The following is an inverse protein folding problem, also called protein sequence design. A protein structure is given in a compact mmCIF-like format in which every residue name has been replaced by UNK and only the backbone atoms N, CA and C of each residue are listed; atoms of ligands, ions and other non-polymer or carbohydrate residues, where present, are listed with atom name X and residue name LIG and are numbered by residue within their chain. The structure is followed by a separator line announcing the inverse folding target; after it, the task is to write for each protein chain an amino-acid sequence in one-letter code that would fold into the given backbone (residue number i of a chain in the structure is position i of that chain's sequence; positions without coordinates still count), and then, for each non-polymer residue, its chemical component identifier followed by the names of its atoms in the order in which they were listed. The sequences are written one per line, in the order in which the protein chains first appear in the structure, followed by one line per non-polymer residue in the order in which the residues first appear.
data_IF_400891967874
#
_entry.id   IF_400891967874
#
_cell.length_a   1.000
_cell.length_b   1.000
_cell.length_c   1.000
_cell.angle_alpha   90.00
_cell.angle_beta   90.00
_cell.angle_gamma   90.00
#
_symmetry.space_group_name_H-M   'P 1'
#
loop_
_entity.id
_entity.type
_entity.pdbx_description
1 polymer ?
#
# COMPACT_ATOMS: atom_id res chain seq x y z
N UNK A 1 109.02 -68.92 -108.46
CA UNK A 1 109.70 -69.00 -107.40
C UNK A 1 109.11 -68.47 -106.35
N UNK A 2 108.05 -69.13 -105.75
CA UNK A 2 108.24 -69.26 -104.54
C UNK A 2 108.62 -68.91 -103.51
N UNK A 3 108.28 -68.50 -102.26
CA UNK A 3 107.31 -68.26 -101.08
C UNK A 3 106.98 -67.19 -100.14
N UNK A 4 105.98 -67.13 -100.03
CA UNK A 4 104.71 -67.61 -98.75
C UNK A 4 105.54 -67.53 -97.63
N UNK A 5 104.86 -66.46 -97.03
CA UNK A 5 104.78 -66.88 -95.40
C UNK A 5 104.24 -64.93 -94.29
N UNK A 6 103.03 -64.80 -94.46
CA UNK A 6 102.27 -65.07 -93.38
C UNK A 6 102.98 -64.72 -91.98
N UNK A 7 102.17 -63.49 -91.34
CA UNK A 7 101.93 -63.09 -89.61
C UNK A 7 100.92 -62.08 -89.67
N UNK A 8 99.88 -63.14 -89.18
CA UNK A 8 98.57 -62.09 -88.66
C UNK A 8 98.62 -61.88 -87.37
N UNK A 9 98.53 -60.14 -86.77
CA UNK A 9 97.80 -60.12 -85.40
C UNK A 9 97.27 -58.86 -85.59
N UNK A 10 95.39 -59.54 -85.44
CA UNK A 10 94.61 -58.52 -85.06
C UNK A 10 94.16 -57.27 -83.95
N UNK A 11 94.00 -56.81 -84.48
CA UNK A 11 93.65 -55.41 -83.70
C UNK A 11 92.76 -55.57 -82.86
N UNK A 12 92.26 -55.54 -81.77
CA UNK A 12 90.89 -55.31 -80.55
C UNK A 12 89.83 -54.25 -81.28
N UNK A 13 88.81 -54.91 -81.38
CA UNK A 13 87.08 -54.43 -81.77
C UNK A 13 87.08 -52.87 -81.17
N UNK A 14 86.76 -51.80 -82.05
CA UNK A 14 86.10 -50.56 -80.81
C UNK A 14 85.12 -50.82 -80.41
N UNK A 15 84.81 -50.96 -79.32
CA UNK A 15 83.41 -50.78 -78.32
C UNK A 15 82.48 -49.69 -79.20
N UNK A 16 80.92 -49.94 -79.75
CA UNK A 16 80.24 -48.71 -79.70
C UNK A 16 80.12 -47.80 -78.93
N UNK A 17 80.28 -46.57 -79.72
CA UNK A 17 79.77 -44.98 -79.46
C UNK A 17 78.68 -44.76 -78.41
N UNK A 18 78.78 -44.38 -77.17
CA UNK A 18 77.63 -43.76 -76.26
C UNK A 18 76.43 -43.34 -77.14
N UNK A 19 75.10 -43.73 -76.22
CA UNK A 19 74.42 -43.33 -77.11
C UNK A 19 74.28 -41.31 -76.93
N UNK A 20 73.79 -40.82 -78.10
CA UNK A 20 73.59 -39.54 -78.31
C UNK A 20 72.73 -39.07 -77.19
N UNK A 21 73.44 -38.11 -76.23
CA UNK A 21 72.94 -37.39 -75.40
C UNK A 21 71.46 -36.87 -75.79
N UNK A 22 70.52 -37.66 -75.46
CA UNK A 22 69.18 -35.96 -75.25
C UNK A 22 69.51 -35.13 -74.75
N UNK A 23 69.93 -33.85 -75.62
CA UNK A 23 69.20 -33.10 -75.54
C UNK A 23 68.25 -32.42 -75.58
N UNK A 24 67.70 -33.39 -74.02
CA UNK A 24 66.10 -32.49 -73.56
C UNK A 24 66.80 -30.54 -73.55
N UNK A 25 65.94 -29.79 -74.11
CA UNK A 25 65.80 -28.69 -74.16
C UNK A 25 65.96 -28.05 -73.32
N UNK A 26 66.94 -27.54 -72.53
CA UNK A 26 67.23 -26.79 -71.41
C UNK A 26 65.80 -26.15 -71.14
N UNK A 27 65.20 -26.53 -69.99
CA UNK A 27 63.94 -24.90 -69.67
C UNK A 27 64.45 -24.01 -69.16
N UNK A 28 65.42 -23.40 -69.07
CA UNK A 28 66.22 -22.24 -69.07
C UNK A 28 66.72 -21.68 -69.82
N UNK A 29 66.11 -21.67 -71.05
CA UNK A 29 66.49 -20.78 -72.46
C UNK A 29 65.29 -20.53 -73.36
N UNK A 30 63.78 -20.56 -72.27
CA UNK A 30 63.08 -20.17 -72.59
C UNK A 30 63.06 -18.53 -72.01
N UNK A 31 63.52 -17.69 -72.67
CA UNK A 31 63.84 -16.13 -72.60
C UNK A 31 62.40 -15.91 -73.39
N UNK A 32 61.67 -15.57 -72.20
CA UNK A 32 59.97 -15.09 -71.95
C UNK A 32 60.49 -13.78 -71.87
N UNK A 33 59.87 -13.31 -72.84
CA UNK A 33 60.16 -11.38 -72.60
C UNK A 33 59.39 -10.89 -71.68
N UNK A 34 59.74 -11.43 -70.46
CA UNK A 34 59.80 -10.43 -69.05
C UNK A 34 59.91 -9.12 -69.45
N UNK A 35 59.19 -8.07 -70.26
CA UNK A 35 59.62 -6.88 -69.58
C UNK A 35 59.43 -6.04 -68.59
N UNK A 36 60.55 -5.75 -67.49
CA UNK A 36 60.39 -5.52 -65.93
C UNK A 36 59.57 -4.26 -65.98
N UNK A 37 58.75 -5.10 -64.83
CA UNK A 37 57.53 -4.04 -64.62
C UNK A 37 57.90 -2.52 -63.99
N UNK A 38 59.22 -2.55 -63.53
CA UNK A 38 59.88 -1.18 -63.46
C UNK A 38 59.68 -1.40 -61.42
N UNK A 39 60.70 -0.56 -61.24
CA UNK A 39 60.65 -0.92 -59.86
C UNK A 39 59.39 0.10 -59.02
N UNK A 40 59.38 0.58 -59.80
CA UNK A 40 57.67 1.64 -58.96
C UNK A 40 56.15 0.96 -58.81
N UNK A 41 56.30 0.13 -59.92
CA UNK A 41 54.93 -0.38 -59.73
C UNK A 41 54.86 -1.55 -58.57
N UNK A 42 56.05 -1.71 -57.89
CA UNK A 42 55.84 -2.29 -56.53
C UNK A 42 55.36 -1.40 -55.22
N UNK A 43 55.70 -0.18 -55.53
CA UNK A 43 55.50 0.74 -54.62
C UNK A 43 53.88 0.67 -53.61
N UNK A 44 53.72 0.32 -52.46
CA UNK A 44 52.40 0.90 -51.42
C UNK A 44 52.20 2.24 -51.64
N UNK A 45 51.24 2.70 -52.32
CA UNK A 45 50.53 3.81 -52.32
C UNK A 45 50.26 4.58 -51.05
N UNK A 46 50.52 5.54 -50.70
CA UNK A 46 50.07 6.57 -49.04
C UNK A 46 48.59 6.37 -48.70
N UNK A 47 48.03 6.87 -49.98
CA UNK A 47 46.55 6.87 -49.94
C UNK A 47 45.79 5.58 -50.55
N UNK A 48 45.36 4.62 -49.84
CA UNK A 48 44.37 3.52 -50.13
C UNK A 48 43.06 3.76 -49.23
N UNK A 49 42.13 4.40 -50.88
CA UNK A 49 40.56 4.26 -50.20
C UNK A 49 39.70 3.78 -51.49
N UNK A 50 38.62 4.01 -51.20
CA UNK A 50 37.22 3.78 -52.40
C UNK A 50 37.65 4.25 -53.19
N UNK A 51 37.74 3.86 -54.71
CA UNK A 51 37.92 4.67 -55.47
C UNK A 51 38.16 3.36 -57.38
N UNK A 52 37.30 4.28 -57.95
CA UNK A 52 37.48 3.58 -59.42
C UNK A 52 38.88 3.08 -59.81
N UNK A 53 40.22 3.99 -59.65
CA UNK A 53 41.25 4.06 -60.20
C UNK A 53 42.18 3.19 -59.29
N UNK A 54 42.02 3.04 -58.30
CA UNK A 54 42.96 2.56 -56.80
C UNK A 54 43.83 0.98 -57.20
N UNK A 55 42.64 0.22 -58.29
CA UNK A 55 43.54 -0.99 -59.28
C UNK A 55 44.56 -0.62 -60.11
N UNK A 56 44.72 0.66 -60.44
CA UNK A 56 45.23 1.09 -61.67
C UNK A 56 46.68 2.07 -60.87
N UNK A 57 47.09 1.87 -59.44
CA UNK A 57 47.71 3.05 -59.22
C UNK A 57 49.35 2.33 -59.55
N UNK A 58 49.02 1.07 -59.76
CA UNK A 58 50.56 0.14 -59.74
C UNK A 58 50.78 0.94 -61.31
N UNK A 59 50.13 0.99 -62.05
CA UNK A 59 50.39 1.29 -63.06
C UNK A 59 50.59 2.83 -63.69
N UNK A 60 50.06 3.65 -62.87
CA UNK A 60 50.71 4.72 -62.57
C UNK A 60 51.75 5.21 -62.54
N UNK A 61 52.18 4.47 -61.19
CA UNK A 61 53.54 4.73 -61.00
C UNK A 61 54.58 4.35 -62.17
N UNK A 62 54.31 3.26 -62.70
CA UNK A 62 55.40 2.35 -63.68
C UNK A 62 55.15 3.48 -64.82
N UNK A 63 54.03 4.29 -64.94
CA UNK A 63 54.39 5.02 -66.26
C UNK A 63 54.82 6.18 -66.04
N UNK A 64 54.82 6.75 -64.30
CA UNK A 64 55.90 7.90 -64.35
C UNK A 64 56.94 7.41 -64.34
N UNK A 65 57.17 6.15 -64.08
CA UNK A 65 58.58 5.66 -64.01
C UNK A 65 59.33 5.62 -65.09
N UNK A 66 58.46 5.27 -66.55
CA UNK A 66 58.84 4.74 -67.95
C UNK A 66 59.14 5.98 -68.72
N UNK A 67 58.19 6.78 -68.56
CA UNK A 67 58.13 8.32 -69.06
C UNK A 67 59.32 9.11 -68.78
N UNK A 68 59.21 9.08 -67.00
CA UNK A 68 60.61 9.90 -66.11
C UNK A 68 59.97 11.19 -66.50
N UNK A 69 58.61 11.06 -66.23
CA UNK A 69 57.93 13.08 -66.64
C UNK A 69 58.34 13.78 -65.63
N UNK A 70 59.16 15.22 -66.09
CA UNK A 70 59.06 16.23 -65.39
C UNK A 70 57.83 17.11 -65.35
N UNK A 71 57.14 17.13 -66.08
CA UNK A 71 56.36 17.86 -65.92
C UNK A 71 54.51 16.96 -66.24
N UNK A 72 54.49 16.90 -65.25
CA UNK A 72 52.91 16.03 -65.13
C UNK A 72 51.43 16.51 -64.72
N UNK A 73 50.72 17.00 -65.98
CA UNK A 73 49.54 17.75 -65.40
C UNK A 73 48.18 17.07 -65.42
N UNK A 74 47.24 17.15 -64.46
CA UNK A 74 46.16 16.26 -64.97
C UNK A 74 44.73 17.60 -64.10
N UNK A 75 44.27 16.97 -65.42
CA UNK A 75 42.93 17.89 -66.07
C UNK A 75 41.91 17.14 -65.25
N UNK A 76 41.09 17.23 -64.12
CA UNK A 76 39.58 16.81 -63.56
C UNK A 76 40.34 15.90 -62.36
N UNK A 77 40.24 16.42 -61.36
CA UNK A 77 41.27 15.36 -59.83
C UNK A 77 40.00 14.10 -59.51
N UNK A 78 38.53 14.25 -59.88
CA UNK A 78 37.84 13.24 -59.27
C UNK A 78 37.71 12.89 -57.85
N UNK A 79 38.39 11.86 -57.64
CA UNK A 79 38.99 11.30 -55.98
C UNK A 79 39.79 11.52 -55.60
N UNK A 80 40.58 12.26 -56.23
CA UNK A 80 42.11 12.50 -56.05
C UNK A 80 43.08 11.72 -55.76
N UNK A 81 43.14 10.15 -55.72
CA UNK A 81 43.81 9.31 -55.63
C UNK A 81 44.84 8.94 -56.88
N UNK A 82 44.18 8.72 -58.20
CA UNK A 82 45.14 9.51 -59.33
C UNK A 82 46.16 10.76 -59.31
N UNK A 83 45.80 11.36 -58.86
CA UNK A 83 46.83 12.68 -58.73
C UNK A 83 48.11 12.84 -57.80
N UNK A 84 47.26 12.11 -55.84
CA UNK A 84 48.39 11.70 -55.05
C UNK A 84 49.23 10.71 -55.02
N UNK A 85 49.02 9.60 -56.59
CA UNK A 85 49.69 8.35 -56.91
C UNK A 85 51.10 9.41 -57.80
N UNK A 86 50.29 9.98 -59.07
CA UNK A 86 51.59 10.68 -59.19
C UNK A 86 52.81 11.74 -58.70
N UNK A 87 52.11 12.27 -57.49
CA UNK A 87 53.00 13.10 -56.56
C UNK A 87 53.70 12.17 -55.82
N UNK A 88 53.21 11.01 -55.52
CA UNK A 88 53.78 10.36 -54.51
C UNK A 88 55.19 9.50 -56.04
N UNK A 89 54.84 9.63 -56.77
CA UNK A 89 55.56 8.74 -57.73
C UNK A 89 56.87 10.17 -58.20
N UNK A 90 56.61 11.38 -58.51
CA UNK A 90 57.31 12.05 -58.74
C UNK A 90 58.13 12.47 -57.37
N UNK A 91 57.73 12.35 -56.26
CA UNK A 91 58.52 12.56 -54.90
C UNK A 91 59.96 11.52 -55.13
N UNK A 92 59.28 9.70 -55.29
CA UNK A 92 60.12 9.03 -55.21
C UNK A 92 60.94 8.42 -56.45
N UNK A 93 60.33 9.11 -57.32
CA UNK A 93 62.17 9.23 -58.83
C UNK A 93 63.04 9.84 -58.55
N UNK A 94 63.43 10.64 -57.28
CA UNK A 94 63.96 11.77 -57.34
C UNK A 94 64.20 13.31 -57.74
N UNK A 95 63.02 13.45 -58.24
CA UNK A 95 62.21 15.13 -57.64
C UNK A 95 62.30 16.06 -58.76
N UNK A 96 62.29 16.12 -59.95
CA UNK A 96 62.90 16.79 -60.91
C UNK A 96 61.76 16.96 -61.80
N UNK A 97 60.38 16.19 -61.10
CA UNK A 97 58.80 16.56 -61.77
C UNK A 97 57.78 16.93 -60.85
N UNK A 98 57.66 18.31 -61.71
CA UNK A 98 56.46 18.98 -61.57
C UNK A 98 54.92 18.47 -61.68
N UNK A 99 54.25 19.04 -60.63
CA UNK A 99 52.67 18.22 -60.60
C UNK A 99 51.94 19.15 -60.57
N UNK A 100 50.75 19.41 -61.70
CA UNK A 100 49.66 20.59 -61.63
C UNK A 100 48.40 19.58 -61.67
N UNK A 101 47.80 19.93 -61.12
CA UNK A 101 46.22 19.48 -60.90
C UNK A 101 45.74 20.58 -61.22
N UNK A 102 44.40 20.64 -62.44
CA UNK A 102 43.51 21.57 -62.33
C UNK A 102 42.48 21.07 -62.41
N UNK A 103 41.19 21.59 -61.60
CA UNK A 103 39.94 21.06 -61.90
C UNK A 103 39.06 22.41 -61.76
N UNK A 104 38.28 22.19 -62.65
CA UNK A 104 37.10 23.36 -63.15
C UNK A 104 35.66 23.05 -62.54
N UNK A 105 35.98 22.38 -61.26
CA UNK A 105 34.45 21.89 -60.80
C UNK A 105 34.89 22.32 -58.99
N UNK A 106 34.17 21.34 -57.98
CA UNK A 106 34.03 22.11 -56.78
C UNK A 106 34.76 20.04 -56.11
N UNK A 107 35.96 19.83 -56.27
CA UNK A 107 36.50 18.72 -56.14
C UNK A 107 37.76 19.07 -55.15
N UNK A 108 37.75 19.25 -53.64
CA UNK A 108 38.80 19.14 -52.86
C UNK A 108 39.22 18.09 -52.31
N UNK A 109 40.31 17.59 -52.77
CA UNK A 109 40.78 16.01 -52.17
C UNK A 109 39.96 15.93 -50.31
N UNK A 110 40.17 15.02 -50.11
CA UNK A 110 39.79 15.06 -48.80
C UNK A 110 41.01 15.70 -47.49
N UNK A 111 40.54 15.73 -46.43
CA UNK A 111 40.75 16.28 -45.59
C UNK A 111 42.14 15.61 -45.38
N UNK A 112 42.49 14.53 -44.64
CA UNK A 112 43.71 13.65 -45.05
C UNK A 112 44.70 14.29 -46.02
N UNK A 113 44.05 13.79 -47.45
CA UNK A 113 44.86 14.20 -48.44
C UNK A 113 45.45 15.08 -48.70
N UNK A 114 44.43 16.14 -48.40
CA UNK A 114 44.97 17.49 -48.61
C UNK A 114 46.06 17.77 -47.15
N UNK A 115 45.75 17.28 -46.31
CA UNK A 115 46.96 17.45 -45.20
C UNK A 115 48.23 17.08 -45.69
N UNK A 116 48.54 16.21 -46.32
CA UNK A 116 49.24 15.38 -47.18
C UNK A 116 49.58 15.66 -47.81
N UNK A 117 49.34 16.59 -48.77
CA UNK A 117 49.49 17.71 -49.89
C UNK A 117 50.26 18.59 -49.51
N UNK A 118 49.38 19.08 -48.49
CA UNK A 118 50.27 20.67 -48.28
C UNK A 118 51.97 20.19 -47.33
N UNK A 119 51.85 19.21 -46.95
CA UNK A 119 52.94 18.51 -46.16
C UNK A 119 53.93 17.96 -46.98
N UNK A 120 53.76 17.41 -47.93
CA UNK A 120 54.81 16.59 -48.11
C UNK A 120 55.19 16.73 -49.90
N UNK A 121 54.29 17.28 -50.61
CA UNK A 121 54.05 17.74 -51.81
C UNK A 121 54.02 19.69 -52.54
N UNK A 122 53.91 20.26 -51.77
CA UNK A 122 53.93 21.82 -51.77
C UNK A 122 55.07 22.16 -52.54
N UNK A 123 56.30 21.62 -52.55
CA UNK A 123 57.73 21.77 -52.67
C UNK A 123 57.34 21.55 -54.58
N UNK A 124 56.97 21.03 -55.22
CA UNK A 124 56.79 20.77 -56.35
C UNK A 124 55.70 20.31 -57.31
N UNK A 125 54.40 20.62 -56.15
CA UNK A 125 52.76 20.25 -56.78
C UNK A 125 51.94 20.96 -56.20
N UNK A 126 51.48 21.51 -57.45
CA UNK A 126 49.97 23.06 -57.13
C UNK A 126 48.94 21.82 -57.32
N UNK A 127 47.54 22.45 -56.73
CA UNK A 127 46.34 22.25 -57.26
C UNK A 127 45.82 23.67 -57.52
N UNK A 128 45.29 23.77 -58.46
CA UNK A 128 44.89 25.33 -59.01
C UNK A 128 42.86 24.90 -59.36
N UNK A 129 42.46 25.72 -58.33
CA UNK A 129 40.95 25.29 -58.58
C UNK A 129 40.02 26.46 -59.51
N UNK A 130 40.97 27.63 -59.89
CA UNK A 130 40.54 28.43 -60.88
C UNK A 130 41.43 27.55 -62.25
N UNK A 131 40.87 27.32 -63.57
CA UNK A 131 41.20 27.37 -64.74
C UNK A 131 41.48 28.46 -65.32
N UNK A 132 40.98 29.66 -65.12
CA UNK A 132 41.48 31.14 -65.50
C UNK A 132 42.62 31.11 -65.12
N UNK A 133 43.51 30.66 -63.93
CA UNK A 133 44.88 31.39 -63.68
C UNK A 133 45.86 30.39 -64.60
N UNK A 134 45.84 30.44 -65.59
CA UNK A 134 46.98 30.11 -66.74
C UNK A 134 48.15 30.18 -66.15
N UNK A 135 49.06 31.07 -65.56
CA UNK A 135 50.52 31.34 -64.77
C UNK A 135 51.38 30.26 -64.75
N UNK A 136 50.51 29.36 -63.65
CA UNK A 136 51.26 28.60 -63.31
C UNK A 136 51.39 27.11 -64.30
N UNK A 137 51.08 27.36 -65.74
CA UNK A 137 51.26 26.11 -66.79
C UNK A 137 52.37 26.13 -67.20
N UNK A 138 52.92 25.03 -67.50
CA UNK A 138 54.31 24.43 -67.57
C UNK A 138 54.60 24.69 -69.30
N UNK A 139 55.68 25.28 -69.67
CA UNK A 139 55.55 25.33 -71.13
C UNK A 139 55.98 24.11 -71.81
N UNK A 140 56.25 22.71 -71.21
CA UNK A 140 56.35 21.56 -71.80
C UNK A 140 55.45 20.74 -70.66
N UNK A 141 54.88 19.65 -71.37
CA UNK A 141 53.97 18.58 -70.59
C UNK A 141 53.99 17.18 -71.18
N UNK A 142 54.81 16.34 -70.17
CA UNK A 142 55.25 15.29 -70.32
C UNK A 142 54.20 14.12 -69.94
N UNK A 143 53.30 14.42 -69.39
CA UNK A 143 52.27 13.15 -68.96
C UNK A 143 51.46 13.83 -68.53
N UNK A 144 50.05 13.95 -69.48
CA UNK A 144 48.67 14.67 -69.31
C UNK A 144 47.89 13.57 -68.95
N UNK A 145 46.98 13.52 -68.04
CA UNK A 145 46.39 12.66 -67.15
C UNK A 145 44.80 13.87 -67.49
N UNK A 146 43.47 12.68 -68.29
CA UNK A 146 42.69 13.58 -67.86
C UNK A 146 41.92 12.45 -67.07
N UNK A 147 41.65 12.49 -65.75
CA UNK A 147 40.76 11.91 -64.29
C UNK A 147 39.49 12.07 -65.02
N UNK A 148 38.91 13.29 -64.83
CA UNK A 148 37.34 13.48 -65.51
C UNK A 148 36.75 14.14 -66.07
N UNK A 149 35.31 13.51 -66.57
CA UNK A 149 35.02 15.02 -67.52
C UNK A 149 35.08 16.37 -67.48
N UNK A 150 35.94 16.41 -68.49
CA UNK A 150 35.75 18.00 -68.49
C UNK A 150 34.84 18.81 -68.78
N UNK A 151 34.27 20.30 -68.30
CA UNK A 151 33.44 21.42 -68.49
C UNK A 151 33.74 21.57 -70.12
N UNK A 152 33.44 23.19 -70.89
CA UNK A 152 33.93 23.62 -71.44
C UNK A 152 34.74 24.35 -71.57
N UNK A 153 35.28 25.17 -70.43
CA UNK A 153 36.37 25.39 -70.29
C UNK A 153 37.31 25.08 -69.94
N UNK A 154 37.15 23.60 -69.32
CA UNK A 154 38.23 22.75 -69.25
C UNK A 154 38.85 22.22 -70.55
N UNK A 155 37.96 21.72 -71.48
CA UNK A 155 38.29 21.68 -72.86
C UNK A 155 38.76 22.55 -73.79
N UNK A 156 38.62 23.95 -73.52
CA UNK A 156 39.00 25.15 -74.44
C UNK A 156 40.48 24.91 -73.66
N UNK A 157 40.55 24.94 -72.25
CA UNK A 157 42.15 25.03 -71.67
C UNK A 157 42.97 23.98 -72.04
N UNK A 158 42.28 22.94 -72.69
CA UNK A 158 43.19 21.47 -73.07
C UNK A 158 43.44 21.67 -74.46
N UNK A 159 42.43 22.19 -74.89
CA UNK A 159 42.85 22.31 -76.37
C UNK A 159 43.75 23.74 -76.98
N UNK A 160 43.78 24.81 -76.60
CA UNK A 160 44.03 26.11 -76.87
C UNK A 160 45.50 26.22 -76.34
N UNK A 161 45.58 25.80 -74.47
CA UNK A 161 46.96 26.28 -74.19
C UNK A 161 47.81 24.89 -73.85
N UNK A 162 47.42 23.54 -73.64
CA UNK A 162 47.93 22.03 -72.90
C UNK A 162 48.40 21.36 -74.45
N UNK A 163 47.40 21.15 -75.24
CA UNK A 163 47.71 19.85 -76.82
C UNK A 163 49.11 20.52 -77.40
N UNK A 164 48.98 21.93 -77.42
CA UNK A 164 50.41 22.71 -78.46
C UNK A 164 51.47 22.30 -77.02
N UNK A 165 51.51 22.23 -75.79
CA UNK A 165 52.54 22.23 -75.39
C UNK A 165 53.28 20.80 -74.72
N UNK A 166 52.60 19.77 -75.45
CA UNK A 166 53.22 18.41 -75.30
C UNK A 166 54.05 18.17 -75.75
N UNK A 167 55.39 17.69 -75.18
CA UNK A 167 56.45 16.94 -75.37
C UNK A 167 56.27 16.19 -76.51
N UNK A 168 57.82 15.98 -77.64
CA UNK A 168 58.04 15.06 -78.27
C UNK A 168 57.99 13.63 -77.81
N UNK A 169 57.94 13.10 -76.12
CA UNK A 169 57.58 11.96 -76.03
C UNK A 169 56.71 11.76 -74.93
N UNK A 170 55.48 12.98 -75.22
CA UNK A 170 54.67 13.20 -74.22
C UNK A 170 53.25 12.12 -74.50
N UNK A 171 53.09 11.31 -72.66
CA UNK A 171 52.02 10.86 -73.14
C UNK A 171 50.49 10.61 -72.59
N UNK A 172 49.36 10.88 -73.10
CA UNK A 172 47.95 11.05 -72.57
C UNK A 172 47.32 9.95 -71.69
N UNK A 173 47.29 10.03 -70.43
CA UNK A 173 46.77 8.70 -70.02
C UNK A 173 45.24 9.33 -69.70
N UNK A 174 44.25 8.83 -70.31
CA UNK A 174 42.68 9.38 -69.61
C UNK A 174 41.97 8.09 -68.96
N UNK A 175 41.62 8.73 -67.77
CA UNK A 175 40.87 7.51 -66.98
C UNK A 175 39.12 7.46 -67.11
N UNK A 176 38.63 6.28 -67.03
CA UNK A 176 37.50 6.00 -67.46
C UNK A 176 37.27 6.72 -68.77
N UNK A 177 37.60 6.32 -70.43
CA UNK A 177 37.75 6.96 -71.51
C UNK A 177 36.33 6.43 -71.95
N UNK A 178 35.28 5.75 -71.16
CA UNK A 178 33.91 5.43 -72.31
C UNK A 178 33.08 6.97 -71.16
N UNK A 179 33.59 7.30 -69.77
CA UNK A 179 33.15 8.29 -69.25
C UNK A 179 33.64 10.18 -69.61
N UNK A 180 34.91 9.83 -69.70
CA UNK A 180 35.68 11.16 -70.48
C UNK A 180 35.60 11.42 -71.95
N UNK A 181 35.68 10.41 -73.18
CA UNK A 181 35.36 10.79 -74.06
C UNK A 181 34.08 10.58 -74.79
N UNK A 182 32.92 10.33 -73.72
CA UNK A 182 31.65 9.67 -74.25
C UNK A 182 31.25 11.08 -75.88
N UNK A 183 31.68 11.82 -76.08
CA UNK A 183 31.80 12.84 -77.11
C UNK A 183 32.70 12.54 -78.15
N UNK A 184 32.41 12.26 -79.62
CA UNK A 184 33.11 12.13 -81.05
C UNK A 184 33.65 13.55 -80.53
N UNK A 185 33.24 15.10 -80.00
CA UNK A 185 34.64 16.44 -80.56
C UNK A 185 35.49 15.82 -79.67
N UNK A 186 35.30 15.72 -77.97
CA UNK A 186 36.58 14.89 -77.65
C UNK A 186 37.19 14.09 -77.96
N UNK A 187 37.01 13.31 -78.46
CA UNK A 187 37.77 12.01 -79.32
C UNK A 187 38.87 12.54 -80.58
N UNK A 188 38.38 13.18 -81.24
CA UNK A 188 38.87 14.36 -82.75
C UNK A 188 39.84 15.02 -81.57
N UNK A 189 39.46 15.77 -80.64
CA UNK A 189 40.17 16.73 -80.23
C UNK A 189 41.69 16.22 -79.54
N UNK A 190 41.44 15.11 -79.10
CA UNK A 190 42.66 14.21 -78.44
C UNK A 190 43.14 13.21 -79.76
N UNK A 191 42.85 13.33 -80.90
CA UNK A 191 43.33 12.59 -81.83
C UNK A 191 43.20 10.87 -81.11
N UNK A 192 42.14 10.49 -80.67
CA UNK A 192 42.03 9.25 -80.50
C UNK A 192 42.77 8.04 -81.17
N UNK A 193 42.48 8.05 -82.74
CA UNK A 193 42.70 7.38 -83.44
C UNK A 193 44.17 7.35 -84.68
N UNK A 194 44.60 8.72 -84.04
CA UNK A 194 45.96 9.24 -85.00
C UNK A 194 47.21 8.40 -84.17
N UNK A 195 47.23 8.21 -83.37
CA UNK A 195 48.52 8.17 -82.63
C UNK A 195 48.24 6.43 -82.00
N UNK A 196 49.61 5.47 -81.77
CA UNK A 196 49.71 4.23 -81.26
C UNK A 196 49.34 4.47 -79.29
N UNK A 197 48.37 3.77 -79.14
CA UNK A 197 47.56 3.53 -77.81
C UNK A 197 47.28 2.46 -77.34
N UNK A 198 47.29 1.91 -75.97
CA UNK A 198 47.01 0.65 -75.58
C UNK A 198 45.81 1.13 -74.28
N UNK A 199 45.24 -0.27 -73.97
CA UNK A 199 44.01 -0.05 -73.07
C UNK A 199 44.42 -1.02 -71.70
N UNK A 200 43.74 -0.53 -70.75
CA UNK A 200 44.16 -1.39 -69.42
C UNK A 200 42.95 -1.24 -69.36
N UNK A 201 42.29 -2.33 -69.19
CA UNK A 201 40.48 -2.50 -68.21
C UNK A 201 40.83 -2.46 -67.09
N UNK A 202 39.51 -2.27 -66.29
CA UNK A 202 39.31 -2.63 -64.99
C UNK A 202 39.74 -3.89 -64.21
N UNK A 203 40.40 -3.30 -62.93
CA UNK A 203 41.11 -4.98 -62.45
C UNK A 203 39.65 -5.12 -61.67
N UNK A 204 38.80 -4.58 -61.34
CA UNK A 204 37.43 -5.17 -60.52
C UNK A 204 36.22 -4.35 -61.49
N UNK A 205 35.06 -4.61 -61.02
CA UNK A 205 33.88 -4.77 -61.74
C UNK A 205 33.36 -3.59 -62.06
N UNK A 206 33.51 -3.01 -60.75
CA UNK A 206 33.44 -1.49 -60.38
C UNK A 206 34.76 -0.49 -61.10
N UNK A 207 35.85 -0.69 -61.32
CA UNK A 207 36.87 -0.23 -61.25
C UNK A 207 37.24 0.33 -62.28
N UNK A 208 38.13 1.36 -62.54
CA UNK A 208 38.37 2.41 -63.80
C UNK A 208 39.67 1.54 -65.22
N UNK A 209 38.84 2.06 -66.20
CA UNK A 209 39.93 1.69 -67.36
C UNK A 209 40.78 2.59 -67.52
N UNK A 210 41.82 2.50 -68.21
CA UNK A 210 43.00 3.66 -68.96
C UNK A 210 43.75 3.14 -70.09
N UNK A 211 42.67 4.18 -70.71
CA UNK A 211 43.38 4.65 -72.17
C UNK A 211 44.89 5.26 -72.29
N UNK A 212 45.85 5.02 -72.89
CA UNK A 212 46.85 5.76 -73.03
C UNK A 212 47.49 5.79 -74.26
N UNK A 213 47.73 6.72 -75.08
CA UNK A 213 47.89 7.55 -76.01
C UNK A 213 49.02 7.58 -75.97
N UNK A 214 50.01 7.65 -77.27
CA UNK A 214 51.79 7.81 -77.44
C UNK A 214 51.63 9.11 -78.20
N UNK A 215 51.95 10.38 -78.09
CA UNK A 215 51.64 11.72 -78.92
C UNK A 215 52.98 11.90 -79.30
N UNK A 216 53.29 12.39 -79.84
CA UNK A 216 54.77 12.56 -80.52
C UNK A 216 55.84 11.93 -81.08
N UNK A 217 56.91 12.10 -81.82
CA UNK A 217 57.81 10.87 -82.23
C UNK A 217 58.80 10.37 -81.34
N UNK A 218 59.32 10.51 -80.33
CA UNK A 218 60.09 10.34 -79.31
C UNK A 218 60.01 9.17 -78.17
N UNK A 219 58.95 8.04 -78.20
CA UNK A 219 58.50 7.66 -77.09
C UNK A 219 59.01 6.44 -76.48
N UNK A 220 58.84 6.17 -75.02
CA UNK A 220 59.74 5.36 -74.69
C UNK A 220 59.77 3.89 -75.09
N UNK A 221 60.62 3.14 -75.16
CA UNK A 221 60.62 1.63 -76.53
C UNK A 221 60.10 0.65 -75.28
N UNK A 222 59.55 0.63 -74.41
CA UNK A 222 58.70 -0.36 -73.29
C UNK A 222 57.44 0.30 -73.59
N UNK A 223 56.79 1.11 -73.60
CA UNK A 223 55.37 2.07 -74.08
C UNK A 223 55.31 1.95 -75.82
N UNK A 224 55.91 1.82 -76.64
CA UNK A 224 55.71 1.72 -77.99
C UNK A 224 55.77 0.04 -78.32
N UNK A 225 56.55 -0.70 -77.94
CA UNK A 225 56.36 -2.02 -77.89
C UNK A 225 55.02 -2.34 -77.55
N UNK A 226 54.89 -1.68 -76.48
CA UNK A 226 53.28 -2.10 -75.71
C UNK A 226 52.34 -2.35 -76.57
N UNK A 227 52.03 -1.04 -77.08
CA UNK A 227 50.82 -0.39 -77.83
C UNK A 227 50.93 -1.27 -79.12
N UNK A 228 52.25 -1.12 -80.16
CA UNK A 228 52.34 -2.45 -80.99
C UNK A 228 51.71 -4.10 -80.82
N UNK A 229 51.22 -4.10 -79.43
CA UNK A 229 51.48 -5.77 -79.48
C UNK A 229 49.71 -5.92 -79.37
N UNK A 230 48.94 -6.73 -80.18
CA UNK A 230 47.52 -7.24 -79.83
C UNK A 230 47.14 -7.64 -78.65
N UNK A 231 45.96 -7.56 -78.28
CA UNK A 231 45.73 -7.82 -76.71
C UNK A 231 45.98 -9.11 -76.60
N UNK A 232 45.55 -10.51 -77.65
CA UNK A 232 45.98 -11.46 -77.58
C UNK A 232 47.76 -12.39 -77.42
N UNK A 233 48.56 -11.43 -77.60
CA UNK A 233 49.97 -11.89 -77.39
C UNK A 233 50.59 -11.99 -75.87
N UNK A 234 51.19 -12.92 -75.79
CA UNK A 234 51.58 -13.51 -74.68
C UNK A 234 52.16 -12.50 -73.56
N UNK A 235 52.47 -11.86 -74.33
CA UNK A 235 53.87 -10.77 -73.27
C UNK A 235 52.99 -9.59 -73.06
N UNK A 236 52.01 -9.10 -73.45
CA UNK A 236 50.91 -8.27 -73.48
C UNK A 236 49.68 -8.93 -72.35
N UNK A 237 49.36 -9.90 -72.58
CA UNK A 237 48.85 -10.48 -71.30
C UNK A 237 49.42 -10.90 -70.22
N UNK A 238 50.84 -11.46 -70.31
CA UNK A 238 51.79 -11.26 -68.68
C UNK A 238 52.13 -9.79 -68.21
N UNK A 239 52.53 -9.03 -68.98
CA UNK A 239 52.32 -7.47 -68.26
C UNK A 239 51.07 -7.07 -67.66
N UNK A 240 49.81 -7.66 -68.43
CA UNK A 240 48.43 -6.99 -67.59
C UNK A 240 48.00 -7.88 -66.74
N UNK A 241 48.58 -8.91 -66.15
CA UNK A 241 48.24 -10.37 -65.30
C UNK A 241 49.25 -9.23 -63.92
N UNK A 242 50.29 -9.20 -64.31
CA UNK A 242 50.89 -8.57 -63.52
C UNK A 242 50.27 -7.47 -62.60
N UNK A 243 50.21 -6.04 -63.61
CA UNK A 243 49.32 -5.04 -62.83
C UNK A 243 48.01 -5.41 -62.31
N UNK A 244 47.25 -6.15 -62.82
CA UNK A 244 45.93 -6.87 -61.93
C UNK A 244 46.11 -7.08 -60.79
N UNK A 245 47.52 -8.48 -60.69
CA UNK A 245 47.50 -8.76 -59.42
C UNK A 245 47.91 -8.19 -58.31
N UNK A 246 48.81 -6.56 -58.88
CA UNK A 246 48.86 -5.42 -57.84
C UNK A 246 47.89 -4.94 -57.46
N UNK A 247 47.23 -4.60 -58.51
CA UNK A 247 45.70 -3.74 -58.30
C UNK A 247 44.97 -4.58 -57.38
N UNK A 248 44.96 -6.01 -57.40
CA UNK A 248 43.28 -6.51 -56.89
C UNK A 248 44.15 -6.29 -55.08
N UNK A 249 45.77 -6.30 -55.61
CA UNK A 249 45.86 -6.33 -53.85
C UNK A 249 45.88 -5.02 -53.23
N UNK A 250 45.88 -3.86 -53.84
CA UNK A 250 45.27 -2.72 -53.52
C UNK A 250 44.04 -2.70 -52.67
N UNK A 251 43.05 -3.42 -54.46
CA UNK A 251 41.50 -3.07 -53.88
C UNK A 251 40.98 -4.06 -52.85
N UNK A 252 42.28 -5.58 -52.19
CA UNK A 252 41.92 -6.15 -51.38
C UNK A 252 41.99 -5.59 -49.97
N UNK A 253 43.50 -5.00 -50.36
CA UNK A 253 43.70 -4.42 -49.00
C UNK A 253 42.53 -3.20 -48.18
N UNK A 254 42.08 -2.34 -49.15
CA UNK A 254 40.99 -1.11 -48.93
C UNK A 254 39.97 -1.90 -48.90
N UNK A 255 39.40 -2.90 -49.10
CA UNK A 255 38.05 -3.56 -48.68
C UNK A 255 37.91 -4.42 -47.54
N UNK A 256 39.20 -4.79 -47.08
CA UNK A 256 39.63 -5.51 -45.73
C UNK A 256 39.85 -3.97 -44.82
N UNK A 257 40.61 -2.98 -44.92
CA UNK A 257 40.02 -1.76 -44.07
C UNK A 257 39.17 -1.13 -43.96
N UNK A 258 38.19 -1.29 -44.65
CA UNK A 258 36.48 -0.91 -44.73
C UNK A 258 36.16 -1.75 -43.71
N UNK A 259 35.96 -3.25 -44.16
CA UNK A 259 35.34 -4.24 -43.30
C UNK A 259 35.14 -4.47 -42.07
N UNK A 260 37.06 -3.92 -41.65
CA UNK A 260 37.60 -4.08 -40.42
C UNK A 260 36.58 -2.80 -39.36
N UNK A 261 36.77 -1.47 -40.33
CA UNK A 261 36.04 -0.23 -39.78
C UNK A 261 34.82 -0.64 -39.15
N UNK A 262 33.65 -1.11 -40.41
CA UNK A 262 32.66 -1.56 -40.43
C UNK A 262 32.40 -2.46 -39.05
N UNK A 263 33.16 -3.65 -38.82
CA UNK A 263 33.23 -4.20 -38.27
C UNK A 263 33.66 -3.76 -36.69
N UNK A 264 34.43 -3.02 -36.35
CA UNK A 264 34.60 -2.18 -34.93
C UNK A 264 33.07 -0.81 -34.77
N UNK A 265 32.33 -0.67 -35.54
CA UNK A 265 31.35 0.19 -35.66
C UNK A 265 30.40 -0.62 -35.12
N UNK A 266 30.22 -1.72 -35.90
CA UNK A 266 28.93 -3.02 -35.35
C UNK A 266 29.70 -3.21 -34.05
N UNK A 267 30.52 -3.94 -33.47
CA UNK A 267 30.30 -4.15 -32.34
C UNK A 267 30.77 -3.14 -31.11
N UNK A 268 30.88 -1.98 -31.54
CA UNK A 268 30.72 -0.95 -30.13
C UNK A 268 29.17 -0.75 -30.32
N UNK A 269 28.39 -0.64 -31.13
CA UNK A 269 27.22 -0.52 -31.52
C UNK A 269 26.43 -1.68 -30.63
N UNK A 270 26.76 -2.93 -30.78
CA UNK A 270 25.86 -4.35 -30.35
C UNK A 270 26.54 -4.11 -28.86
N UNK A 271 27.50 -3.23 -28.22
CA UNK A 271 28.03 -3.18 -27.13
C UNK A 271 27.24 -2.17 -25.95
N UNK A 272 26.65 -1.08 -26.40
CA UNK A 272 26.05 -0.21 -26.57
C UNK A 272 24.57 -0.81 -26.50
N UNK A 273 23.82 -1.37 -26.86
CA UNK A 273 22.42 -1.69 -27.22
C UNK A 273 22.83 -3.21 -25.87
N UNK A 274 23.93 -3.76 -25.69
CA UNK A 274 24.07 -4.79 -24.67
C UNK A 274 23.74 -4.01 -23.31
N UNK A 275 24.40 -2.71 -22.97
CA UNK A 275 24.18 -1.72 -21.74
C UNK A 275 23.14 -1.79 -21.65
N UNK A 276 22.30 -0.89 -22.76
CA UNK A 276 20.88 -0.68 -22.53
C UNK A 276 19.87 -1.82 -22.38
N UNK A 277 20.41 -2.85 -23.13
CA UNK A 277 19.00 -4.56 -22.36
C UNK A 277 19.06 -4.32 -21.32
N UNK A 278 20.88 -4.07 -20.44
CA UNK A 278 21.11 -4.63 -18.77
C UNK A 278 20.35 -3.67 -18.46
N UNK A 279 20.11 -2.62 -18.72
CA UNK A 279 19.59 -0.92 -17.68
C UNK A 279 18.46 -1.80 -17.89
N UNK A 280 17.83 -1.52 -19.26
CA UNK A 280 16.12 -2.31 -19.31
C UNK A 280 15.78 -2.88 -18.53
N UNK A 281 16.48 -3.84 -18.27
CA UNK A 281 16.26 -5.05 -17.12
C UNK A 281 16.36 -4.92 -15.67
N UNK A 282 17.52 -4.10 -15.85
CA UNK A 282 17.15 -3.58 -14.20
C UNK A 282 15.91 -2.64 -13.70
N UNK A 283 15.32 -1.87 -14.73
CA UNK A 283 14.41 -0.91 -14.42
C UNK A 283 13.29 -1.84 -14.17
N UNK A 284 13.20 -3.08 -15.13
CA UNK A 284 11.66 -3.40 -15.42
C UNK A 284 11.74 -4.71 -14.02
N UNK A 285 12.76 -5.06 -13.73
CA UNK A 285 13.38 -5.77 -12.01
C UNK A 285 12.66 -5.06 -10.93
N UNK A 286 13.01 -3.37 -11.04
CA UNK A 286 12.65 -2.90 -9.92
C UNK A 286 10.85 -1.94 -10.14
N UNK A 287 10.66 -2.46 -11.19
CA UNK A 287 9.09 -1.76 -11.54
C UNK A 287 8.12 -3.11 -11.13
N UNK A 288 8.67 -4.19 -11.22
CA UNK A 288 7.56 -5.52 -11.05
C UNK A 288 8.04 -5.26 -9.28
N UNK A 289 8.78 -5.37 -8.82
CA UNK A 289 8.85 -5.14 -7.42
C UNK A 289 8.49 -4.24 -6.89
N UNK A 290 8.09 -2.95 -7.32
CA UNK A 290 6.99 -2.19 -7.07
C UNK A 290 5.59 -2.27 -7.23
N UNK A 291 5.48 -3.27 -8.53
CA UNK A 291 4.39 -3.30 -8.74
C UNK A 291 3.45 -4.16 -7.47
N UNK A 292 4.49 -5.24 -7.24
CA UNK A 292 4.09 -6.35 -6.24
C UNK A 292 4.06 -5.95 -4.59
N UNK A 293 4.99 -4.62 -4.20
CA UNK A 293 4.59 -3.40 -2.75
C UNK A 293 3.51 -3.15 -3.04
N UNK A 294 2.77 -2.67 -4.70
CA UNK A 294 1.29 -1.98 -4.38
C UNK A 294 0.48 -2.87 -4.52
N UNK A 295 0.70 -4.33 -4.94
CA UNK A 295 -0.25 -5.03 -4.80
C UNK A 295 -0.48 -5.36 -3.36
N UNK A 296 0.57 -5.93 -2.34
CA UNK A 296 0.09 -5.92 -1.17
C UNK A 296 -0.20 -5.10 -0.25
N UNK A 297 0.03 -4.02 -0.34
CA UNK A 297 -0.81 -2.58 0.03
C UNK A 297 -2.13 -2.52 -0.34
N UNK A 298 -2.79 -3.06 -1.38
CA UNK A 298 -3.76 -2.86 -1.52
C UNK A 298 -4.80 -4.27 -1.45
N UNK A 299 -4.07 -5.53 -1.34
CA UNK A 299 -4.69 -6.36 -0.11
C UNK A 299 -4.82 -5.64 1.52
N UNK A 300 -3.92 -5.06 1.75
CA UNK A 300 -3.63 -5.02 2.97
C UNK A 300 -5.34 -3.95 3.42
N UNK A 301 -5.30 -3.17 1.99
CA UNK A 301 -6.07 -1.95 2.54
C UNK A 301 -7.62 -2.52 2.47
N UNK A 302 -7.41 -3.46 1.47
CA UNK A 302 -8.97 -4.27 1.49
C UNK A 302 -9.66 -4.87 2.41
N UNK A 303 -8.74 -5.36 2.92
CA UNK A 303 -8.81 -6.28 4.62
C UNK A 303 -9.17 -5.29 5.61
N UNK A 304 -8.63 -4.26 5.58
CA UNK A 304 -9.12 -3.41 6.43
C UNK A 304 -9.97 -2.45 6.45
N UNK A 305 -10.38 -2.31 4.99
CA UNK A 305 -11.87 -2.18 4.92
C UNK A 305 -12.55 -3.31 5.33
N UNK A 306 -12.21 -4.15 4.95
CA UNK A 306 -13.85 -5.34 5.52
C UNK A 306 -13.92 -5.44 6.67
N UNK A 307 -12.93 -5.51 7.88
CA UNK A 307 -12.92 -5.38 9.06
C UNK A 307 -13.34 -4.33 9.90
N UNK A 308 -13.28 -2.90 9.23
CA UNK A 308 -14.03 -1.78 9.76
C UNK A 308 -15.55 -1.55 9.12
N UNK A 309 -15.36 -2.56 8.02
CA UNK A 309 -17.32 -2.51 7.97
C UNK A 309 -17.50 -3.48 8.98
N UNK A 310 -17.39 -4.92 8.94
CA UNK A 310 -17.70 -6.05 10.01
C UNK A 310 -17.95 -4.73 11.61
N UNK A 311 -17.39 -4.33 11.72
CA UNK A 311 -17.05 -3.28 13.05
C UNK A 311 -18.25 -2.30 13.15
N UNK A 312 -18.45 -1.45 11.71
CA UNK A 312 -19.72 -0.52 11.70
C UNK A 312 -20.77 -1.45 11.64
N UNK A 313 -20.78 -2.52 11.13
CA UNK A 313 -22.26 -3.49 11.18
C UNK A 313 -22.35 -3.87 12.76
N UNK A 314 -21.45 -4.15 14.01
CA UNK A 314 -21.56 -4.50 15.44
C UNK A 314 -22.19 -3.53 15.84
N UNK A 315 -21.22 -1.96 15.55
CA UNK A 315 -22.16 -1.01 15.99
C UNK A 315 -23.58 -0.80 16.01
N UNK A 316 -23.60 -0.84 15.09
CA UNK A 316 -24.99 -0.64 14.32
C UNK A 316 -25.78 -1.42 14.72
N UNK A 317 -25.87 -2.73 14.81
CA UNK A 317 -26.30 -4.10 15.99
C UNK A 317 -26.56 -3.42 17.17
N UNK A 318 -25.80 -2.74 18.49
CA UNK A 318 -25.83 -2.50 19.42
C UNK A 318 -26.30 -1.26 20.07
N UNK A 319 -26.12 -0.09 18.51
CA UNK A 319 -27.34 0.69 18.65
C UNK A 319 -28.52 0.46 18.62
N UNK A 320 -29.28 -0.24 17.42
CA UNK A 320 -30.11 -0.39 17.02
C UNK A 320 -31.02 -1.25 18.74
N UNK A 321 -29.80 -2.29 19.84
CA UNK A 321 -30.60 -2.65 20.90
C UNK A 321 -30.90 -2.14 21.71
N UNK A 322 -29.59 -1.09 21.69
CA UNK A 322 -29.68 0.22 22.89
C UNK A 322 -30.62 1.17 22.58
N UNK A 323 -31.49 1.02 21.19
CA UNK A 323 -32.29 1.83 20.98
C UNK A 323 -33.68 1.27 21.44
N UNK A 324 -33.66 -0.04 21.37
CA UNK A 324 -34.80 -0.98 22.31
C UNK A 324 -35.13 -0.88 23.53
N UNK A 325 -34.12 -0.85 23.71
CA UNK A 325 -33.47 -1.16 25.56
C UNK A 325 -34.22 0.85 25.99
N UNK A 326 -33.79 1.18 25.38
CA UNK A 326 -34.22 2.72 25.90
C UNK A 326 -35.56 2.87 25.50
N UNK A 327 -36.38 2.76 24.65
CA UNK A 327 -37.64 2.36 24.61
C UNK A 327 -38.25 1.27 25.79
N UNK A 328 -37.75 0.45 26.05
CA UNK A 328 -38.43 -0.55 27.08
C UNK A 328 -38.13 0.45 28.47
N UNK A 329 -36.78 0.80 28.51
CA UNK A 329 -36.65 1.62 29.96
C UNK A 329 -37.79 2.78 30.37
N UNK A 330 -38.35 3.48 28.77
CA UNK A 330 -38.95 4.90 28.93
C UNK A 330 -40.42 4.38 29.69
N UNK A 331 -40.74 3.40 28.46
CA UNK A 331 -41.95 2.83 28.96
C UNK A 331 -41.86 2.20 30.29
N UNK A 332 -41.04 1.55 30.93
CA UNK A 332 -41.61 1.12 32.53
C UNK A 332 -41.37 2.74 33.23
N UNK A 333 -40.91 3.79 33.17
CA UNK A 333 -40.49 4.84 33.61
C UNK A 333 -41.78 5.37 33.50
N UNK A 334 -42.48 5.56 32.56
CA UNK A 334 -43.60 6.31 32.31
C UNK A 334 -44.72 5.63 33.09
N UNK A 335 -45.04 3.63 33.17
CA UNK A 335 -45.86 3.09 33.95
C UNK A 335 -45.73 2.90 35.52
N UNK A 336 -44.55 3.28 35.89
CA UNK A 336 -44.03 3.63 36.99
C UNK A 336 -44.92 4.71 37.87
N UNK A 337 -44.84 5.68 37.02
CA UNK A 337 -45.39 7.49 37.19
C UNK A 337 -46.41 7.51 37.51
N UNK A 338 -47.17 6.29 36.61
CA UNK A 338 -48.81 6.10 36.51
C UNK A 338 -49.32 5.78 37.95
N UNK A 339 -48.47 4.51 38.05
CA UNK A 339 -48.36 3.86 39.35
C UNK A 339 -48.51 4.67 40.51
N UNK A 340 -47.31 5.52 40.72
CA UNK A 340 -46.92 6.63 41.80
C UNK A 340 -48.15 7.98 41.89
N UNK A 341 -48.77 8.27 40.54
CA UNK A 341 -49.63 9.16 40.71
C UNK A 341 -50.86 8.69 41.15
N UNK A 342 -51.57 7.32 40.90
CA UNK A 342 -52.70 6.88 41.06
C UNK A 342 -52.26 6.26 42.91
N UNK A 343 -51.09 6.32 43.37
CA UNK A 343 -51.10 5.79 44.69
C UNK A 343 -50.84 7.35 45.45
N UNK A 344 -50.49 8.32 44.93
CA UNK A 344 -50.72 9.50 45.27
C UNK A 344 -51.86 9.89 45.41
N UNK A 345 -52.85 9.92 44.45
CA UNK A 345 -54.73 9.94 44.57
C UNK A 345 -55.43 9.13 45.95
N UNK A 346 -54.89 8.04 46.14
CA UNK A 346 -55.52 7.12 46.78
C UNK A 346 -54.72 7.73 48.21
N UNK A 347 -53.82 7.97 48.59
CA UNK A 347 -53.41 8.80 49.79
C UNK A 347 -53.92 9.75 50.16
N UNK A 348 -54.55 10.55 49.22
CA UNK A 348 -55.35 12.44 49.68
C UNK A 348 -56.47 11.61 50.00
N UNK A 349 -56.94 10.59 49.17
CA UNK A 349 -58.17 10.47 49.62
C UNK A 349 -58.44 9.64 51.44
N UNK A 350 -57.72 8.62 51.41
CA UNK A 350 -57.29 7.91 52.71
C UNK A 350 -57.00 8.94 53.85
N UNK A 351 -56.38 10.08 53.52
CA UNK A 351 -55.99 11.20 54.71
C UNK A 351 -57.28 11.80 54.94
N UNK A 352 -58.00 11.88 53.79
CA UNK A 352 -59.25 12.85 54.25
C UNK A 352 -60.46 12.05 54.67
N UNK A 353 -60.43 11.01 54.52
CA UNK A 353 -61.44 9.70 55.62
C UNK A 353 -60.77 9.82 56.89
N UNK A 354 -59.65 9.78 57.16
CA UNK A 354 -59.15 9.59 58.34
C UNK A 354 -59.39 10.94 58.90
N UNK A 355 -59.10 12.05 58.20
CA UNK A 355 -59.17 13.42 58.80
C UNK A 355 -61.07 13.54 59.20
N UNK A 356 -62.13 12.81 58.40
CA UNK A 356 -63.29 13.12 58.97
C UNK A 356 -63.80 11.96 60.05
N UNK A 357 -62.98 10.71 59.88
CA UNK A 357 -63.12 10.21 61.14
C UNK A 357 -62.99 10.22 62.37
N UNK A 358 -61.75 11.05 62.25
CA UNK A 358 -61.19 12.24 63.97
C UNK A 358 -62.30 13.34 64.42
N UNK A 359 -62.97 13.80 63.35
CA UNK A 359 -63.66 15.13 63.63
C UNK A 359 -64.98 14.44 64.02
N UNK A 360 -65.64 13.03 63.50
CA UNK A 360 -66.31 12.23 64.34
C UNK A 360 -66.61 11.50 65.47
N UNK A 361 -64.79 11.55 65.71
CA UNK A 361 -64.71 11.04 67.22
C UNK A 361 -65.10 11.99 68.34
N UNK A 362 -64.34 13.15 67.99
CA UNK A 362 -64.36 14.56 68.91
C UNK A 362 -65.87 14.78 69.15
N UNK A 363 -66.36 14.59 68.32
CA UNK A 363 -68.23 14.83 68.45
C UNK A 363 -68.33 13.96 69.28
N UNK A 364 -68.48 12.32 69.60
CA UNK A 364 -68.91 11.63 70.11
C UNK A 364 -68.36 12.14 71.42
N UNK A 365 -66.96 12.41 71.28
CA UNK A 365 -66.41 12.81 72.93
C UNK A 365 -67.13 13.97 73.92
N UNK A 366 -67.41 14.71 72.72
CA UNK A 366 -68.46 15.32 73.43
C UNK A 366 -69.82 15.40 74.35
N UNK A 367 -70.43 14.81 73.19
CA UNK A 367 -72.18 14.17 73.54
C UNK A 367 -71.81 13.04 74.85
N UNK A 368 -70.46 12.14 75.15
CA UNK A 368 -70.51 11.95 76.37
C UNK A 368 -69.97 12.35 77.36
N UNK A 369 -69.47 13.37 77.35
CA UNK A 369 -69.01 14.49 78.19
C UNK A 369 -70.15 15.23 79.23
N UNK A 370 -71.53 15.70 78.27
CA UNK A 370 -72.68 16.08 78.48
C UNK A 370 -73.71 14.89 79.34
N UNK A 371 -73.02 13.91 78.68
CA UNK A 371 -74.33 12.61 79.11
C UNK A 371 -74.16 12.44 80.53
N UNK A 372 -72.57 12.35 80.64
CA UNK A 372 -71.82 11.85 82.16
C UNK A 372 -72.23 13.34 83.41
N UNK A 373 -72.54 14.58 83.07
CA UNK A 373 -72.81 15.23 83.95
C UNK A 373 -74.68 15.53 84.24
N UNK A 374 -74.98 14.81 83.04
CA UNK A 374 -76.72 14.71 83.71
C UNK A 374 -76.86 13.51 84.69
N UNK A 375 -76.44 12.62 84.15
CA UNK A 375 -76.35 11.17 85.33
C UNK A 375 -75.92 11.68 86.92
N UNK A 376 -74.88 12.62 87.20
CA UNK A 376 -74.19 12.79 87.93
C UNK A 376 -75.39 13.97 89.06
N UNK A 377 -76.03 14.86 88.27
CA UNK A 377 -77.27 15.67 88.89
C UNK A 377 -78.37 14.91 89.08
N UNK A 378 -78.80 13.45 88.56
CA UNK A 378 -80.12 13.04 88.71
C UNK A 378 -79.61 11.76 89.99
N UNK A 379 -78.15 11.55 90.17
CA UNK A 379 -78.09 10.55 91.54
C UNK A 379 -77.57 11.85 93.06
N UNK A 380 -77.51 12.81 92.68
CA UNK A 380 -77.69 14.05 94.01
C UNK A 380 -79.28 14.37 94.31
N UNK A 381 -79.99 13.99 93.04
CA UNK A 381 -81.67 13.90 93.78
C UNK A 381 -82.02 12.96 94.52
N UNK A 382 -81.75 12.20 94.20
CA UNK A 382 -81.77 10.70 94.75
C UNK A 382 -81.47 10.74 95.84
N UNK A 383 -80.08 11.27 96.48
CA UNK A 383 -79.64 11.10 97.92
C UNK A 383 -80.81 12.44 98.42
N UNK A 384 -80.82 13.39 98.12
CA UNK A 384 -81.89 14.12 99.01
C UNK A 384 -83.14 13.87 99.35
N UNK A 385 -83.82 13.54 98.10
CA UNK A 385 -85.11 12.30 98.69
C UNK A 385 -85.04 11.08 99.61
N UNK A 386 -83.65 10.62 99.93
CA UNK A 386 -83.73 9.61 100.46
C UNK A 386 -83.27 9.62 101.80
N UNK A 387 -82.83 10.92 102.25
CA UNK A 387 -82.64 11.53 103.64
C UNK A 387 -83.70 11.88 104.60
N UNK A 388 -84.81 12.27 102.97
CA UNK A 388 -86.69 12.95 103.97
C UNK A 388 -87.05 11.58 104.72
N UNK A 389 -86.94 10.62 103.98
CA UNK A 389 -87.89 9.28 104.38
C UNK A 389 -87.46 8.81 105.27
N UNK A 390 -86.34 8.86 105.74
CA UNK A 390 -85.78 7.79 106.50
C UNK A 390 -85.79 8.45 107.94
N UNK A 391 -85.98 9.63 107.88
CA UNK A 391 -85.84 11.26 109.02
C UNK A 391 -87.90 10.86 109.36
N UNK A 392 -88.69 10.91 108.68
CA UNK A 392 -89.83 10.49 108.77
C UNK A 392 -90.39 9.29 109.13
N UNK A 393 -90.04 8.39 109.56
CA UNK A 393 -90.11 6.88 109.67
C UNK A 393 -89.48 6.50 111.19
N UNK A 394 -88.36 7.36 111.10
CA UNK A 394 -88.07 7.04 112.66
C UNK A 394 -88.47 7.62 114.07
N UNK A 395 -89.00 8.84 113.35
CA UNK A 395 -89.71 9.88 114.58
C UNK A 395 -91.29 9.18 114.35
N UNK A 396 -91.77 8.20 114.04
CA UNK A 396 -93.06 7.83 113.77
C UNK A 396 -92.59 6.40 114.85
N UNK A 397 -91.55 5.33 114.57
CA UNK A 397 -91.02 4.44 115.28
C UNK A 397 -91.20 5.00 116.79
N UNK A 398 -90.35 5.74 117.39
CA UNK A 398 -90.95 6.39 118.91
C UNK A 398 -92.20 6.52 119.17
N UNK A 399 -93.18 7.15 118.65
CA UNK A 399 -94.38 7.20 118.86
C UNK A 399 -95.05 5.94 119.79
N UNK A 400 -94.75 5.14 118.79
CA UNK A 400 -95.28 3.80 118.87
C UNK A 400 -94.81 3.03 119.94
N UNK A 401 -93.40 3.36 120.57
CA UNK A 401 -92.46 2.49 121.43
C UNK A 401 -93.11 3.41 122.96
N UNK A 402 -93.52 4.78 122.67
CA UNK A 402 -93.83 5.07 123.82
C UNK A 402 -95.25 4.83 124.89
N UNK A 403 -96.16 4.65 123.78
CA UNK A 403 -97.26 4.25 124.03
C UNK A 403 -97.55 2.59 124.12
N UNK A 404 -96.54 1.72 123.74
CA UNK A 404 -96.92 0.33 124.25
C UNK A 404 -96.21 0.34 125.63
N UNK A 405 -95.09 1.14 126.31
CA UNK A 405 -95.07 1.06 127.55
C UNK A 405 -95.75 1.43 128.25
N UNK A 406 -96.59 2.23 128.41
CA UNK A 406 -97.74 2.81 128.82
C UNK A 406 -98.94 1.35 129.56
N UNK A 407 -99.29 1.06 128.35
CA UNK A 407 -100.00 -0.05 127.91
C UNK A 407 -99.48 -1.08 128.92
N UNK A 408 -98.03 -1.41 129.11
CA UNK A 408 -97.93 -2.81 129.61
C UNK A 408 -97.78 -2.52 131.33
N UNK A 409 -97.72 -1.14 131.62
CA UNK A 409 -97.41 -0.58 132.89
C UNK A 409 -98.84 -0.14 133.70
N UNK A 410 -100.01 -0.47 132.62
CA UNK A 410 -101.48 -0.23 133.64
C UNK A 410 -102.05 -1.61 133.59
N UNK A 411 -101.59 -2.46 132.67
CA UNK A 411 -101.49 -3.82 132.86
C UNK A 411 -101.51 -4.84 133.91
N UNK A 412 -100.06 -4.65 134.64
CA UNK A 412 -99.66 -4.80 135.97
C UNK A 412 -100.04 -4.34 136.71
N UNK A 413 -100.42 -3.47 137.09
CA UNK A 413 -100.79 -2.39 137.78
C UNK A 413 -102.55 -2.92 138.41
N UNK A 414 -103.01 -3.25 136.76
CA UNK A 414 -104.70 -3.62 137.44
C UNK A 414 -104.83 -4.98 137.66
N UNK A 415 -104.07 -5.94 137.53
CA UNK A 415 -103.88 -7.75 138.08
C UNK A 415 -103.49 -7.43 139.58
N UNK A 416 -102.45 -6.44 139.89
CA UNK A 416 -102.19 -6.30 141.54
C UNK A 416 -103.30 -5.79 142.09
N UNK A 417 -104.10 -4.66 141.48
CA UNK A 417 -105.55 -4.41 142.47
C UNK A 417 -106.84 -5.96 142.13
N UNK A 418 -106.48 -6.25 141.27
CA UNK A 418 -107.67 -7.61 141.20
C UNK A 418 -107.26 -8.52 141.79
N UNK A 419 -105.88 -8.92 142.28
CA UNK A 419 -105.47 -9.94 143.21
C UNK A 419 -105.70 -9.44 144.70
N UNK A 420 -105.26 -8.31 144.61
CA UNK A 420 -105.66 -7.98 146.52
C UNK A 420 -107.47 -8.18 146.85
N UNK A 421 -108.28 -7.29 145.54
CA UNK A 421 -109.39 -7.53 146.02
C UNK A 421 -110.00 -9.20 146.31
N UNK A 422 -109.09 -9.96 145.65
CA UNK A 422 -109.70 -11.95 146.01
C UNK A 422 -108.54 -12.23 147.29
N UNK A 423 -108.43 -11.21 147.64
CA UNK A 423 -107.61 -11.74 148.84
C UNK A 423 -108.17 -11.02 150.18
N UNK A 424 -109.01 -9.72 150.19
CA UNK A 424 -109.64 -9.01 151.29
C UNK A 424 -110.77 -10.20 150.89
N UNK A 425 -111.68 -10.54 149.94
CA UNK A 425 -112.81 -11.25 149.67
C UNK A 425 -112.93 -12.52 150.32
N UNK A 426 -111.58 -13.19 150.43
CA UNK A 426 -111.65 -14.65 151.07
C UNK A 426 -111.47 -14.35 152.40
N UNK A 427 -110.67 -13.01 153.14
CA UNK A 427 -110.60 -12.98 154.78
C UNK A 427 -112.03 -12.46 155.05
N UNK A 428 -112.78 -11.88 154.14
CA UNK A 428 -114.06 -11.28 154.72
C UNK A 428 -115.02 -12.13 155.04
N UNK A 429 -114.66 -13.56 153.63
CA UNK A 429 -116.06 -14.96 154.29
C UNK A 429 -115.09 -15.88 155.05
N UNK A 430 -114.20 -15.97 155.88
CA UNK A 430 -113.66 -16.68 157.08
C UNK A 430 -113.80 -15.74 158.22
N UNK A 431 -114.21 -14.51 158.47
CA UNK A 431 -114.58 -13.90 159.39
C UNK A 431 -115.97 -13.79 159.28
N UNK A 432 -117.00 -14.06 158.48
CA UNK A 432 -118.01 -14.31 158.69
C UNK A 432 -118.59 -15.64 159.18
N UNK A 433 -117.78 -16.63 158.81
CA UNK A 433 -117.68 -17.98 158.90
C UNK A 433 -117.51 -18.06 160.53
N UNK A 434 -116.32 -17.17 160.81
CA UNK A 434 -116.14 -17.04 162.66
C UNK A 434 -116.96 -16.74 163.36
N UNK A 435 -117.79 -14.99 163.24
CA UNK A 435 -118.76 -15.05 163.58
C UNK A 435 -120.09 -15.70 163.08
N UNK A 436 -120.16 -16.55 162.62
CA UNK A 436 -121.46 -17.52 162.56
C UNK A 436 -120.96 -18.48 163.76
N UNK A 437 -119.90 -19.24 163.86
CA UNK A 437 -119.47 -20.15 164.28
C UNK A 437 -119.46 -19.57 166.11
N UNK A 438 -118.85 -18.60 166.45
CA UNK A 438 -118.87 -17.93 167.90
C UNK A 438 -120.43 -17.77 168.25
N UNK A 439 -121.12 -17.00 167.52
CA UNK A 439 -122.69 -17.04 167.52
C UNK A 439 -123.55 -18.43 167.71
N UNK A 440 -123.39 -19.38 167.31
CA UNK A 440 -123.63 -20.57 166.86
C UNK A 440 -123.36 -21.16 168.76
N UNK A 441 -122.17 -21.26 169.32
CA UNK A 441 -121.40 -21.67 170.33
C UNK A 441 -121.77 -20.70 171.68
N UNK A 442 -122.08 -19.79 171.53
CA UNK A 442 -122.50 -19.05 172.85
C UNK A 442 -123.94 -19.13 172.48
N UNK A 443 -125.10 -19.56 172.08
CA UNK A 443 -126.59 -19.95 171.81
C UNK A 443 -126.59 -21.32 172.98
N UNK A 444 -125.75 -22.04 172.24
CA UNK A 444 -125.64 -23.41 172.79
C UNK A 444 -125.12 -23.62 174.82
N UNK A 445 -124.36 -22.59 174.84
CA UNK A 445 -124.06 -21.86 176.22
C UNK A 445 -124.79 -21.32 176.93
N UNK A 446 -125.66 -21.08 176.46
CA UNK A 446 -127.12 -20.53 176.56
C UNK A 446 -128.41 -21.25 177.18
N UNK A 447 -128.12 -22.01 176.39
CA UNK A 447 -129.12 -23.07 176.23
C UNK A 447 -128.69 -24.35 177.53
N UNK A 448 -127.59 -24.57 178.05
CA UNK A 448 -127.23 -25.57 178.60
C UNK A 448 -126.83 -24.60 180.27
N UNK A 449 -127.10 -23.63 180.09
CA UNK A 449 -127.12 -22.74 181.76
C UNK A 449 -128.82 -22.45 181.69
N UNK A 450 -129.52 -22.65 180.87
CA UNK A 450 -131.00 -22.38 181.54
C UNK A 450 -131.81 -23.84 181.90
N UNK A 451 -131.48 -24.31 181.30
CA UNK A 451 -130.84 -26.14 181.93
C UNK A 451 -130.95 -26.39 183.12
N UNK A 452 -129.79 -25.98 183.64
CA UNK A 452 -129.16 -25.88 185.00
C UNK A 452 -130.09 -25.75 186.28
N UNK A 453 -130.27 -24.46 185.93
CA UNK A 453 -131.14 -24.12 186.50
C UNK A 453 -133.38 -24.18 187.29
N UNK A 454 -133.34 -25.17 186.50
CA UNK A 454 -134.81 -25.58 186.24
C UNK A 454 -135.11 -27.24 186.67
N UNK A 455 -133.85 -27.91 187.39
CA UNK A 455 -133.93 -28.99 188.20
C UNK A 455 -134.12 -29.23 189.40
N UNK A 456 -134.77 -30.35 190.04
CA UNK A 456 -135.43 -30.22 191.06
C UNK A 456 -135.40 -31.88 192.05
N UNK A 457 -134.15 -31.51 192.60
CA UNK A 457 -133.77 -32.89 193.24
C UNK A 457 -132.42 -32.61 194.20
N UNK A 458 -132.55 -32.08 195.66
CA UNK A 458 -132.78 -32.89 196.77
C UNK A 458 -132.68 -32.04 197.88
N UNK A 459 -134.07 -32.82 198.78
CA UNK A 459 -134.49 -32.30 199.65
C UNK A 459 -134.02 -33.54 200.85
N UNK A 460 -133.83 -33.26 202.40
CA UNK A 460 -133.65 -34.11 203.11
C UNK A 460 -131.93 -33.98 203.54
N UNK A 461 -132.04 -32.70 204.74
CA UNK A 461 -131.71 -32.70 205.97
C UNK A 461 -132.08 -31.65 206.50
N UNK A 462 -132.22 -31.27 207.85
CA UNK A 462 -132.76 -31.71 208.35
C UNK A 462 -131.92 -31.98 209.54
N UNK A 463 -131.82 -31.36 210.70
CA UNK A 463 -132.23 -30.16 211.54
C UNK A 463 -131.37 -29.83 212.60
N UNK A 464 -131.09 -28.61 213.34
CA UNK A 464 -130.00 -28.44 214.54
C UNK A 464 -128.76 -28.31 214.15
N UNK A 465 -127.37 -27.17 214.03
CA UNK A 465 -127.59 -26.65 215.61
C UNK A 465 -126.32 -25.28 214.55
N UNK A 466 -126.88 -24.08 215.17
CA UNK A 466 -126.54 -23.82 216.58
C UNK A 466 -125.35 -23.04 216.79
N UNK A 467 -125.67 -21.49 216.62
CA UNK A 467 -124.52 -21.06 217.87
C UNK A 467 -122.83 -21.20 217.47
N UNK A 468 -122.40 -19.76 217.15
CA UNK A 468 -121.39 -19.05 217.68
C UNK A 468 -121.36 -17.97 216.46
N UNK A 469 -121.66 -16.46 217.86
CA UNK A 469 -120.42 -16.37 218.48
C UNK A 469 -119.03 -15.69 217.49
N UNK A 470 -119.31 -14.25 217.27
CA UNK A 470 -119.12 -13.14 218.62
C UNK A 470 -118.14 -13.43 219.65
N UNK A 471 -116.54 -12.84 219.08
CA UNK A 471 -115.38 -12.77 220.22
C UNK A 471 -114.95 -14.01 220.61
N UNK A 472 -113.47 -14.21 220.01
CA UNK A 472 -112.46 -13.58 220.56
C UNK A 472 -111.20 -13.98 220.06
N UNK A 473 -110.42 -12.99 219.80
CA UNK A 473 -108.66 -13.34 219.18
C UNK A 473 -108.02 -13.70 220.64
N UNK A 474 -107.25 -14.90 220.52
CA UNK A 474 -106.29 -15.08 220.84
C UNK A 474 -105.43 -15.63 219.75
#
# INVERSE_FOLDING_TARGET
MTSSKDNDIRNPQSLPSQPPKNDLPSVMDQHLPTQPLGQAAFWAPRHVAASPVLGQVPFLFWLSEVTSARQIVQLGMDDGIAYMALCQAAERLNGNSLCLALDSGEVTLSSGMNYQHITQYTDFSEIVADVDDISSLPEEVDLLVIGAPLERVGWDLLCDEILPKLSGSAVIAVINPKKVLADQVAKRALGEDDWPRLTLRPVVSDGAEVLVMLRGSDQPEQLRRLARQAPDQSSWRTMRQAFNRLGQGLVAIQQSRDLRREKKDMTGRLKENLAEIKSLKSEVKSADAAEKTQHDRQAEMAARLHDLQQVLEEIEASKSDLIAESETLRAQCEAARRDAEEATGALADAKSGADMAKAALEQARTELSEARKSHDERIGDIAALTGKFTAERDAAAAKLAQEHARCAELEVALEAERARRAELESLLSEQEQRLAHTSQVASDMTAHRDALLHSSSWKVTSPLRKATKLLRGR
#
